data_IF_818577925193
#
_entry.id   IF_818577925193
#
_cell.length_a   1.000
_cell.length_b   1.000
_cell.length_c   1.000
_cell.angle_alpha   90.00
_cell.angle_beta   90.00
_cell.angle_gamma   90.00
#
_symmetry.space_group_name_H-M   'P 1'
#
loop_
_entity.id
_entity.type
_entity.pdbx_description
1 polymer ?
#
# COMPACT_ATOMS: atom_id res chain seq x y z
N UNK A 1 -9.78 -15.80 -28.48
CA UNK A 1 -10.78 -15.56 -27.24
C UNK A 1 -11.15 -16.27 -26.24
N UNK A 2 -10.62 -15.79 -24.72
CA UNK A 2 -9.92 -16.19 -24.03
C UNK A 2 -11.37 -16.11 -22.95
N UNK A 3 -12.48 -17.75 -22.74
CA UNK A 3 -13.56 -17.58 -22.75
C UNK A 3 -13.72 -17.58 -20.99
N UNK A 4 -12.50 -18.24 -20.61
CA UNK A 4 -11.94 -18.56 -18.74
C UNK A 4 -12.01 -17.26 -18.63
N UNK A 5 -11.22 -16.19 -18.56
CA UNK A 5 -10.10 -15.02 -18.34
C UNK A 5 -11.68 -14.40 -17.29
N UNK A 6 -12.10 -13.58 -17.95
CA UNK A 6 -13.82 -12.71 -17.75
C UNK A 6 -14.25 -13.48 -16.94
N UNK A 7 -14.28 -15.02 -16.75
CA UNK A 7 -15.27 -15.93 -15.43
C UNK A 7 -14.23 -15.11 -13.89
N UNK A 8 -12.64 -15.73 -13.88
CA UNK A 8 -12.15 -15.55 -12.99
C UNK A 8 -11.71 -14.20 -12.64
N UNK A 9 -11.86 -13.40 -13.28
CA UNK A 9 -11.44 -12.30 -12.91
C UNK A 9 -12.93 -11.48 -12.26
N UNK A 10 -14.18 -12.21 -12.45
CA UNK A 10 -15.50 -12.00 -11.91
C UNK A 10 -15.66 -12.43 -10.79
N UNK A 11 -14.92 -13.66 -10.46
CA UNK A 11 -14.98 -14.34 -8.81
C UNK A 11 -14.38 -13.79 -8.29
N UNK A 12 -12.76 -13.68 -8.62
CA UNK A 12 -12.31 -12.75 -8.04
C UNK A 12 -12.66 -11.71 -7.34
N UNK A 13 -12.71 -10.75 -7.94
CA UNK A 13 -13.64 -9.27 -7.38
C UNK A 13 -14.83 -9.53 -6.42
N UNK A 14 -15.60 -10.73 -6.99
CA UNK A 14 -16.87 -11.17 -6.00
C UNK A 14 -16.28 -12.04 -4.54
N UNK A 15 -15.32 -12.56 -4.69
CA UNK A 15 -14.50 -13.20 -3.60
C UNK A 15 -13.68 -12.05 -2.49
N UNK A 16 -13.15 -11.25 -2.88
CA UNK A 16 -12.93 -9.50 -2.35
C UNK A 16 -13.79 -8.70 -2.15
N UNK A 17 -14.81 -8.50 -2.29
CA UNK A 17 -16.12 -7.99 -2.19
C UNK A 17 -16.73 -8.66 -1.14
N UNK A 18 -17.14 -10.19 -0.74
CA UNK A 18 -17.63 -10.87 0.41
C UNK A 18 -16.38 -11.28 1.46
N UNK A 19 -15.35 -11.57 0.90
CA UNK A 19 -14.29 -11.28 2.05
C UNK A 19 -14.47 -10.16 2.89
N UNK A 20 -14.24 -8.74 2.08
CA UNK A 20 -14.08 -7.60 3.30
C UNK A 20 -12.51 -7.14 3.17
N UNK A 21 -11.46 -8.12 2.79
CA UNK A 21 -10.51 -8.31 3.38
C UNK A 21 -9.78 -8.59 1.56
N UNK A 22 -8.56 -9.17 2.10
CA UNK A 22 -7.29 -9.81 1.17
C UNK A 22 -7.48 -11.49 1.00
N UNK A 23 -7.55 -11.72 -0.40
CA UNK A 23 -7.96 -13.02 -0.92
C UNK A 23 -6.75 -13.22 -1.40
N UNK A 24 -6.41 -14.77 -0.88
CA UNK A 24 -5.51 -15.82 -1.67
C UNK A 24 -5.32 -15.58 -3.37
N UNK A 25 -4.76 -15.76 -4.13
CA UNK A 25 -4.63 -15.98 -6.19
C UNK A 25 -3.74 -16.70 -6.09
N UNK A 26 -2.71 -17.75 -5.14
CA UNK A 26 -2.76 -18.64 -5.44
C UNK A 26 -2.69 -19.92 -3.74
N UNK A 27 -3.01 -20.99 -4.30
CA UNK A 27 -2.47 -21.72 -3.47
C UNK A 27 -1.84 -23.05 -3.71
N UNK A 28 -0.46 -23.75 -2.84
CA UNK A 28 0.20 -25.25 -3.22
C UNK A 28 -0.28 -26.35 -3.02
N UNK A 29 -1.82 -25.97 -2.38
CA UNK A 29 -2.29 -27.11 -2.42
C UNK A 29 -3.51 -27.27 -4.13
N UNK A 30 -3.38 -26.15 -4.73
CA UNK A 30 -4.38 -26.15 -6.43
C UNK A 30 -3.82 -26.19 -6.88
N UNK A 31 -4.63 -26.91 -8.13
CA UNK A 31 -3.81 -27.49 -9.69
C UNK A 31 -2.76 -26.19 -10.14
N UNK A 32 -1.65 -26.54 -10.92
CA UNK A 32 -0.66 -25.51 -11.15
C UNK A 32 -1.86 -24.62 -12.28
N UNK A 33 -2.65 -25.16 -13.32
CA UNK A 33 -3.00 -24.28 -14.63
C UNK A 33 -4.43 -23.34 -13.74
N UNK A 34 -4.77 -24.00 -12.47
CA UNK A 34 -5.50 -23.16 -12.03
C UNK A 34 -5.10 -22.00 -11.33
N UNK A 35 -3.40 -21.56 -10.64
CA UNK A 35 -3.00 -21.33 -10.21
C UNK A 35 -2.31 -19.61 -11.14
N UNK A 36 -2.08 -20.31 -12.47
CA UNK A 36 -1.52 -20.01 -13.42
C UNK A 36 -3.07 -18.78 -13.84
N UNK A 37 -4.17 -19.47 -14.41
CA UNK A 37 -5.09 -18.76 -14.66
C UNK A 37 -5.46 -17.57 -13.48
N UNK A 38 -5.54 -17.92 -12.68
CA UNK A 38 -5.66 -17.25 -11.30
C UNK A 38 -5.04 -15.60 -11.19
N UNK A 39 -3.38 -16.20 -11.44
CA UNK A 39 -2.12 -15.00 -11.20
C UNK A 39 -2.25 -14.27 -12.51
N UNK A 40 -3.07 -14.38 -13.81
CA UNK A 40 -3.13 -13.61 -14.39
C UNK A 40 -4.58 -13.00 -14.82
N UNK A 41 -5.43 -13.50 -14.00
CA UNK A 41 -6.37 -12.65 -13.76
C UNK A 41 -6.40 -11.31 -13.12
N UNK A 42 -5.60 -11.63 -11.56
CA UNK A 42 -5.08 -10.72 -10.70
C UNK A 42 -4.38 -9.61 -11.54
N UNK A 43 -3.57 -9.87 -11.93
CA UNK A 43 -2.48 -9.22 -13.12
C UNK A 43 -3.07 -7.98 -14.01
N UNK A 44 -4.45 -8.52 -14.51
CA UNK A 44 -5.05 -7.56 -15.30
C UNK A 44 -6.39 -6.94 -14.96
N UNK A 45 -6.62 -7.64 -13.81
CA UNK A 45 -7.17 -6.86 -12.68
C UNK A 45 -6.19 -5.72 -12.00
N UNK A 46 -5.18 -5.95 -11.93
CA UNK A 46 -4.55 -4.64 -11.53
C UNK A 46 -3.75 -3.69 -12.35
N UNK A 47 -3.84 -3.82 -13.73
CA UNK A 47 -3.39 -3.00 -14.69
C UNK A 47 -4.47 -2.98 -14.99
N UNK A 48 -5.73 -3.15 -14.46
CA UNK A 48 -7.06 -2.32 -14.58
C UNK A 48 -7.69 -0.99 -13.91
N UNK A 49 -6.78 -1.10 -12.54
CA UNK A 49 -7.28 -1.13 -11.23
C UNK A 49 -8.34 -0.74 -10.58
N UNK A 50 -8.59 -2.53 -10.57
CA UNK A 50 -9.96 -2.52 -10.21
C UNK A 50 -9.28 -3.26 -8.62
N UNK A 51 -8.46 -3.69 -8.11
CA UNK A 51 -7.95 -4.65 -6.85
C UNK A 51 -6.69 -4.39 -7.31
N UNK A 52 -6.04 -4.46 -5.58
CA UNK A 52 -4.18 -4.06 -5.53
C UNK A 52 -4.25 -5.74 -5.03
N UNK A 53 -3.01 -5.12 -5.64
CA UNK A 53 -2.21 -7.04 -5.39
C UNK A 53 -0.62 -6.75 -4.38
N UNK A 54 -0.39 -7.74 -3.36
CA UNK A 54 0.43 -8.17 -2.74
C UNK A 54 1.23 -9.37 -2.40
N UNK A 55 2.35 -9.08 -1.67
CA UNK A 55 2.88 -10.27 -1.40
C UNK A 55 2.43 -10.73 0.68
N UNK A 56 1.86 -11.60 0.96
CA UNK A 56 1.96 -11.75 2.36
C UNK A 56 2.71 -12.72 2.79
N UNK A 57 3.76 -12.67 3.70
CA UNK A 57 4.48 -13.84 4.26
C UNK A 57 3.91 -14.49 5.57
N UNK A 58 4.02 -15.70 5.49
CA UNK A 58 3.09 -16.39 6.05
C UNK A 58 4.54 -17.88 6.85
N UNK A 59 5.21 -17.85 8.19
CA UNK A 59 6.24 -17.69 8.03
C UNK A 59 7.36 -18.06 6.71
N UNK A 60 7.57 -19.33 6.48
CA UNK A 60 8.61 -19.91 5.67
C UNK A 60 8.25 -19.58 4.09
N UNK A 61 6.98 -19.49 3.95
CA UNK A 61 5.94 -19.26 2.47
C UNK A 61 5.59 -17.72 2.30
N UNK A 62 5.53 -17.41 1.17
CA UNK A 62 4.78 -16.20 0.58
C UNK A 62 3.71 -16.41 -0.32
N UNK A 63 2.69 -15.78 0.04
CA UNK A 63 1.46 -15.76 -0.51
C UNK A 63 0.86 -14.71 -1.81
N UNK A 64 0.64 -14.97 -2.69
CA UNK A 64 0.40 -13.23 -3.62
C UNK A 64 -1.37 -13.10 -2.94
N UNK A 65 -1.15 -11.97 -2.68
CA UNK A 65 -2.76 -11.85 -2.44
C UNK A 65 -3.65 -10.63 -2.99
N UNK A 66 -4.73 -10.33 -3.14
CA UNK A 66 -5.88 -9.21 -4.06
C UNK A 66 -6.58 -9.06 -2.97
N UNK A 67 -6.99 -7.32 -2.95
CA UNK A 67 -7.78 -6.65 -2.33
C UNK A 67 -8.21 -6.01 -3.00
N UNK A 68 -9.10 -5.14 -2.22
CA UNK A 68 -9.37 -3.71 -2.20
C UNK A 68 -8.49 -2.61 -2.28
N UNK A 69 -8.28 -1.79 -3.37
CA UNK A 69 -7.83 -0.45 -3.29
C UNK A 69 -7.64 0.19 -1.81
N UNK A 70 -8.55 0.24 -1.33
CA UNK A 70 -8.66 1.21 0.08
C UNK A 70 -8.12 0.81 0.67
N UNK A 71 -8.69 -1.18 0.94
CA UNK A 71 -7.72 -1.77 2.26
C UNK A 71 -5.93 -1.30 1.50
N UNK A 72 -5.61 -1.66 0.23
CA UNK A 72 -3.97 -1.28 -0.18
C UNK A 72 -3.49 -0.36 0.20
N UNK A 73 -4.10 0.63 0.52
CA UNK A 73 -4.16 2.39 0.70
C UNK A 73 -3.80 2.41 2.37
N UNK A 74 -4.94 1.44 3.21
CA UNK A 74 -4.78 1.59 4.36
C UNK A 74 -3.51 1.13 4.69
N UNK A 75 -3.39 -0.23 4.69
CA UNK A 75 -2.19 -1.59 4.73
C UNK A 75 -0.86 -0.71 4.82
N UNK A 76 -0.53 -0.14 3.28
CA UNK A 76 0.20 0.78 3.33
C UNK A 76 0.78 1.92 4.45
N UNK A 77 0.00 2.81 4.30
CA UNK A 77 0.06 3.71 4.99
C UNK A 77 0.57 3.01 6.86
N UNK A 78 -0.23 1.91 7.02
CA UNK A 78 0.01 1.40 8.42
C UNK A 78 1.58 0.91 8.37
N UNK A 79 1.99 0.32 7.10
CA UNK A 79 2.97 -0.32 6.92
C UNK A 79 4.47 0.84 7.46
N UNK A 80 4.30 1.94 6.69
CA UNK A 80 5.10 2.91 6.50
C UNK A 80 5.32 3.80 8.14
N UNK A 81 4.04 3.74 8.71
CA UNK A 81 4.23 4.44 10.16
C UNK A 81 5.03 3.20 11.04
N UNK A 82 4.68 2.14 10.71
CA UNK A 82 5.52 1.65 11.33
C UNK A 82 6.99 1.27 11.01
N UNK A 83 7.44 1.56 10.44
CA UNK A 83 8.80 1.57 9.37
C UNK A 83 9.19 2.97 9.90
N UNK A 84 8.49 3.96 10.40
CA UNK A 84 8.79 5.14 10.68
C UNK A 84 9.31 4.91 12.44
N UNK A 85 8.39 4.48 13.36
CA UNK A 85 8.43 3.89 14.20
C UNK A 85 9.55 3.41 14.62
N UNK A 86 9.98 2.42 14.23
CA UNK A 86 11.05 1.43 14.17
C UNK A 86 12.41 2.28 14.13
N UNK A 87 12.41 3.40 13.18
CA UNK A 87 13.09 4.09 12.66
C UNK A 87 13.88 4.83 13.85
N UNK A 88 12.87 5.76 14.49
CA UNK A 88 12.76 6.79 15.15
C UNK A 88 13.44 6.02 16.63
N UNK A 89 12.70 4.73 17.31
CA UNK A 89 13.51 3.94 18.57
C UNK A 89 14.81 3.72 18.50
N UNK A 90 14.99 3.09 16.71
CA UNK A 90 16.53 2.67 16.59
C UNK A 90 17.45 4.22 16.90
N UNK A 91 16.96 5.17 16.52
CA UNK A 91 18.05 6.59 16.53
C UNK A 91 17.67 6.79 18.29
N UNK A 92 16.60 6.91 18.96
CA UNK A 92 16.72 6.99 20.19
C UNK A 92 18.08 6.30 20.91
N UNK A 93 17.57 4.46 20.67
CA UNK A 93 19.10 3.82 21.27
C UNK A 93 19.84 3.98 20.70
N UNK A 94 20.64 5.13 19.74
CA UNK A 94 21.20 5.37 19.23
C UNK A 94 22.02 6.45 19.99
N UNK A 95 21.09 7.55 20.37
CA UNK A 95 21.80 9.09 21.46
C UNK A 95 21.90 8.40 22.66
N UNK A 96 21.29 7.17 23.43
CA UNK A 96 21.41 7.09 23.99
C UNK A 96 22.82 6.57 24.21
N UNK A 97 23.41 5.38 23.43
CA UNK A 97 24.35 4.52 23.73
C UNK A 97 25.67 5.77 23.37
N UNK A 98 25.35 6.41 22.84
CA UNK A 98 26.35 8.05 22.20
C UNK A 98 26.42 8.84 23.81
N UNK A 99 25.11 9.32 24.28
CA UNK A 99 25.72 10.16 25.10
C UNK A 99 26.49 9.01 26.42
N UNK A 100 25.61 7.91 26.79
CA UNK A 100 26.67 6.99 27.79
C UNK A 100 28.04 7.01 27.43
N UNK A 101 28.32 6.84 26.65
CA UNK A 101 29.82 6.60 25.63
C UNK A 101 30.77 7.85 25.88
N UNK A 102 29.70 9.27 25.65
CA UNK A 102 29.96 10.70 26.06
C UNK A 102 29.36 11.61 26.38
N UNK A 103 29.98 11.62 27.87
CA UNK A 103 28.73 12.57 28.64
C UNK A 103 28.61 13.79 28.36
N UNK A 104 29.48 14.22 27.87
CA UNK A 104 29.72 15.76 27.51
C UNK A 104 29.49 16.16 26.31
N UNK A 105 28.47 15.03 25.33
CA UNK A 105 27.57 15.39 23.72
C UNK A 105 26.72 15.32 24.13
N UNK A 106 25.51 16.55 23.87
CA UNK A 106 24.30 16.09 23.67
C UNK A 106 24.15 16.01 22.51
N UNK A 107 23.29 14.95 21.54
CA UNK A 107 22.58 15.45 20.20
C UNK A 107 21.59 16.22 20.28
N UNK A 108 21.28 16.99 20.18
CA UNK A 108 20.12 17.44 19.08
C UNK A 108 19.18 16.76 18.44
N UNK A 109 18.33 16.71 19.52
CA UNK A 109 16.99 15.81 19.03
C UNK A 109 16.03 17.26 18.16
N UNK A 110 16.14 16.48 16.87
CA UNK A 110 15.07 17.70 15.54
C UNK A 110 13.30 16.59 15.71
N UNK A 111 12.68 17.71 16.34
CA UNK A 111 10.98 17.10 16.35
C UNK A 111 10.77 17.92 14.46
N UNK A 112 10.44 16.98 14.27
CA UNK A 112 9.89 17.42 13.21
C UNK A 112 7.98 17.16 13.33
N UNK A 113 7.18 18.73 13.70
CA UNK A 113 6.29 18.89 13.72
C UNK A 113 5.51 18.54 12.44
N UNK A 114 4.47 17.19 12.71
CA UNK A 114 3.57 16.22 11.59
C UNK A 114 2.55 17.00 11.89
N UNK A 115 2.31 18.93 11.66
CA UNK A 115 1.48 19.08 11.50
C UNK A 115 0.29 18.27 10.48
N UNK A 116 -0.86 18.34 10.16
CA UNK A 116 -1.81 17.43 9.28
C UNK A 116 -1.36 18.95 8.13
N UNK A 117 -1.11 18.99 6.99
CA UNK A 117 -1.46 19.80 5.97
C UNK A 117 -3.24 19.99 6.14
N UNK A 118 -3.60 20.89 6.71
CA UNK A 118 -4.76 21.45 6.45
C UNK A 118 -4.80 21.76 4.83
N UNK A 119 -5.77 21.45 3.99
CA UNK A 119 -6.27 21.39 3.07
C UNK A 119 -6.66 22.67 3.00
N UNK A 120 -6.29 23.96 3.16
CA UNK A 120 -6.97 24.90 3.05
C UNK A 120 -6.13 25.82 1.86
N UNK A 121 -6.33 25.09 0.54
CA UNK A 121 -6.12 25.42 -0.67
C UNK A 121 -7.17 26.77 -0.35
N UNK A 122 -6.38 27.95 -1.19
CA UNK A 122 -7.49 29.51 -1.46
C UNK A 122 -8.02 28.53 -2.87
N UNK A 123 -9.59 28.82 -2.63
CA UNK A 123 -10.54 28.65 -3.63
C UNK A 123 -10.14 29.58 -4.66
N UNK A 124 -9.65 28.68 -5.71
CA UNK A 124 -8.82 29.64 -7.29
C UNK A 124 -10.50 30.23 -7.58
N UNK A 125 -10.24 32.06 -7.59
CA UNK A 125 -11.21 32.39 -8.39
C UNK A 125 -11.38 31.94 -9.62
N UNK A 126 -12.40 31.83 -10.77
CA UNK A 126 -12.62 31.60 -11.78
C UNK A 126 -11.64 32.64 -12.64
N UNK A 127 -11.42 31.89 -13.53
CA UNK A 127 -10.80 32.45 -14.84
C UNK A 127 -11.89 33.08 -15.32
N UNK A 128 -11.44 34.84 -15.92
CA UNK A 128 -12.15 35.56 -16.24
C UNK A 128 -11.65 35.12 -17.71
N UNK A 129 -11.92 34.64 -18.60
CA UNK A 129 -11.39 34.67 -19.71
C UNK A 129 -11.40 35.18 -20.78
N UNK A 130 -10.67 36.16 -20.83
CA UNK A 130 -10.94 37.55 -21.97
C UNK A 130 -10.39 37.04 -23.13
N UNK A 131 -11.39 36.95 -23.91
CA UNK A 131 -11.48 36.26 -25.37
C UNK A 131 -10.16 37.18 -26.02
N UNK A 132 -9.02 36.79 -26.63
CA UNK A 132 -8.06 37.32 -27.43
C UNK A 132 -8.95 37.72 -28.92
N UNK A 133 -9.76 38.33 -28.64
CA UNK A 133 -9.85 38.67 -30.19
C UNK A 133 -8.90 39.10 -31.74
N UNK A 134 -9.08 37.65 -32.53
CA UNK A 134 -8.18 37.08 -33.54
C UNK A 134 -8.17 38.55 -34.68
#
# INVERSE_FOLDING_TARGET
MSRGLGKVERELLSEVKESGEAVRVTDPGWEPKRNEVRRRAARSLEAKGLIGVYMRKSGRHRHLMVCSLEYLIERKRSDALHELNETRDAFEDAVRLCEEAKPNIRIPRIVYDNQPMTEDYPEQEPFDGEELDS
#
